data_IF_251818904557
#
_entry.id   IF_251818904557
#
_cell.length_a   1.000
_cell.length_b   1.000
_cell.length_c   1.000
_cell.angle_alpha   90.00
_cell.angle_beta   90.00
_cell.angle_gamma   90.00
#
_symmetry.space_group_name_H-M   'P 1'
#
loop_
_entity.id
_entity.type
_entity.pdbx_description
1 polymer ?
#
# COMPACT_ATOMS: atom_id res chain seq x y z
N UNK A 1 -14.89 25.96 -4.11
CA UNK A 1 -16.01 25.00 -3.41
C UNK A 1 -16.08 24.08 -3.12
N UNK A 2 -15.12 22.96 -3.34
CA UNK A 2 -14.91 21.77 -2.66
C UNK A 2 -13.45 22.02 -1.69
N UNK A 3 -12.83 22.54 -1.66
CA UNK A 3 -11.81 22.96 -0.43
C UNK A 3 -11.93 24.47 0.45
N UNK A 4 -13.43 24.69 0.49
CA UNK A 4 -14.00 25.40 1.51
C UNK A 4 -14.32 24.87 3.40
N UNK A 5 -13.94 25.30 3.93
CA UNK A 5 -13.44 24.78 5.40
C UNK A 5 -15.32 24.49 5.82
N UNK A 6 -16.69 24.70 4.82
CA UNK A 6 -18.31 25.04 5.54
C UNK A 6 -18.48 23.73 4.46
N UNK A 7 -18.29 23.49 3.43
CA UNK A 7 -18.39 22.71 2.80
C UNK A 7 -18.28 21.13 2.90
N UNK A 8 -18.95 20.56 4.04
CA UNK A 8 -17.96 19.14 4.38
C UNK A 8 -18.82 18.22 3.93
N UNK A 9 -20.29 18.23 4.01
CA UNK A 9 -21.39 17.79 2.92
C UNK A 9 -20.72 16.94 1.65
N UNK A 10 -20.45 18.34 0.48
CA UNK A 10 -20.10 18.33 -0.75
C UNK A 10 -18.38 17.37 -0.52
N UNK A 11 -17.87 17.55 0.07
CA UNK A 11 -16.83 16.82 0.37
C UNK A 11 -16.78 14.97 0.46
N UNK A 12 -17.51 14.98 1.46
CA UNK A 12 -18.05 13.84 1.72
C UNK A 12 -18.57 12.61 0.12
N UNK A 13 -19.89 13.43 -0.10
CA UNK A 13 -20.50 13.49 -0.99
C UNK A 13 -19.53 13.03 -2.87
N UNK A 14 -18.36 13.73 -2.69
CA UNK A 14 -17.53 13.68 -3.70
C UNK A 14 -16.21 12.38 -3.87
N UNK A 15 -16.04 12.22 -2.04
CA UNK A 15 -14.77 11.11 -2.02
C UNK A 15 -16.05 10.07 -2.06
N UNK A 16 -17.64 9.86 -1.77
CA UNK A 16 -18.45 8.27 -1.93
C UNK A 16 -18.63 8.56 -3.62
N UNK A 17 -18.36 9.25 -4.61
CA UNK A 17 -18.39 9.14 -5.91
C UNK A 17 -17.23 8.85 -6.08
N UNK A 18 -16.29 9.50 -5.99
CA UNK A 18 -14.64 8.52 -6.40
C UNK A 18 -14.99 7.53 -5.94
N UNK A 19 -14.71 6.83 -4.53
CA UNK A 19 -15.09 5.11 -4.30
C UNK A 19 -15.86 4.28 -4.88
N UNK A 20 -16.98 5.12 -5.44
CA UNK A 20 -18.09 4.40 -6.33
C UNK A 20 -17.46 4.32 -7.35
N UNK A 21 -16.65 5.09 -8.48
CA UNK A 21 -15.99 5.23 -9.28
C UNK A 21 -15.52 4.31 -9.63
N UNK A 22 -14.09 3.91 -8.56
CA UNK A 22 -13.40 2.77 -8.87
C UNK A 22 -13.67 1.40 -8.23
N UNK A 23 -14.78 1.58 -7.89
CA UNK A 23 -15.65 0.70 -7.54
C UNK A 23 -16.06 -0.27 -8.96
N UNK A 24 -16.52 0.60 -9.42
CA UNK A 24 -17.21 0.36 -11.29
C UNK A 24 -15.66 -0.40 -11.75
N UNK A 25 -15.34 0.72 -11.81
CA UNK A 25 -13.52 0.35 -12.79
C UNK A 25 -13.30 -1.49 -12.40
N UNK A 26 -12.94 -1.35 -11.10
CA UNK A 26 -12.99 -3.00 -10.28
C UNK A 26 -14.47 -4.29 -10.65
N UNK A 27 -15.57 -3.70 -11.42
CA UNK A 27 -16.77 -4.32 -11.68
C UNK A 27 -16.38 -5.71 -11.84
N UNK A 28 -15.38 -5.95 -13.02
CA UNK A 28 -14.79 -7.76 -13.39
C UNK A 28 -14.28 -8.10 -12.43
N UNK A 29 -13.96 -7.57 -11.44
CA UNK A 29 -12.93 -7.90 -10.41
C UNK A 29 -13.26 -8.63 -9.19
N UNK A 30 -12.99 -9.46 -8.52
CA UNK A 30 -13.58 -9.79 -7.31
C UNK A 30 -13.73 -9.03 -6.33
N UNK A 31 -13.64 -9.72 -5.00
CA UNK A 31 -13.73 -8.82 -3.95
C UNK A 31 -13.02 -8.17 -3.84
N UNK A 32 -11.60 -8.77 -3.58
CA UNK A 32 -10.05 -7.84 -3.13
C UNK A 32 -10.38 -6.43 -4.35
N UNK A 33 -10.02 -6.63 -5.44
CA UNK A 33 -9.94 -5.68 -6.65
C UNK A 33 -10.92 -4.71 -5.93
N UNK A 34 -12.05 -5.15 -5.73
CA UNK A 34 -12.98 -4.13 -5.70
C UNK A 34 -12.86 -3.10 -4.16
N UNK A 35 -12.24 -3.36 -3.67
CA UNK A 35 -12.11 -2.59 -1.69
C UNK A 35 -10.79 -2.29 -2.70
N UNK A 36 -9.95 -2.57 -3.32
CA UNK A 36 -8.81 -1.80 -3.49
C UNK A 36 -8.62 -1.06 -4.54
N UNK A 37 -9.85 -0.89 -5.11
CA UNK A 37 -9.69 0.02 -6.32
C UNK A 37 -10.87 0.99 -5.98
N UNK A 38 -11.84 0.65 -4.94
CA UNK A 38 -12.62 1.34 -4.39
C UNK A 38 -12.07 2.33 -3.34
N UNK A 39 -11.13 2.26 -2.63
CA UNK A 39 -10.14 2.95 -1.79
C UNK A 39 -9.41 3.58 -2.33
N UNK A 40 -8.89 3.27 -3.52
CA UNK A 40 -8.15 3.76 -4.25
C UNK A 40 -8.27 5.41 -4.70
N UNK A 41 -10.18 5.21 -5.19
CA UNK A 41 -10.59 6.24 -6.04
C UNK A 41 -10.98 7.01 -4.80
N UNK A 42 -11.89 6.84 -3.55
CA UNK A 42 -12.03 7.47 -2.60
C UNK A 42 -10.87 8.16 -2.23
N UNK A 43 -9.73 7.38 -2.21
CA UNK A 43 -8.69 8.01 -1.53
C UNK A 43 -7.98 9.35 -2.45
N UNK A 44 -7.81 9.10 -3.65
CA UNK A 44 -7.76 10.01 -4.78
C UNK A 44 -8.26 10.94 -4.63
N UNK A 45 -9.60 11.27 -4.52
CA UNK A 45 -10.83 12.15 -4.71
C UNK A 45 -10.47 12.68 -3.10
N UNK A 46 -10.50 11.85 -1.48
CA UNK A 46 -10.20 12.86 -0.58
C UNK A 46 -8.90 13.42 -0.59
N UNK A 47 -7.74 12.88 -1.37
CA UNK A 47 -6.62 14.33 -1.31
C UNK A 47 -6.60 15.45 -1.61
N UNK A 48 -7.77 15.45 -2.67
CA UNK A 48 -8.01 17.27 -3.40
C UNK A 48 -8.84 17.77 -2.52
N UNK A 49 -9.37 16.62 -1.91
CA UNK A 49 -10.75 17.76 -1.11
C UNK A 49 -10.17 18.59 0.45
N UNK A 50 -9.01 17.54 0.67
CA UNK A 50 -8.16 17.86 2.34
C UNK A 50 -6.81 17.41 2.10
N UNK A 51 -5.70 18.39 1.34
CA UNK A 51 -4.32 18.39 0.65
C UNK A 51 -3.71 18.23 1.71
N UNK A 52 -3.87 19.27 2.81
CA UNK A 52 -2.88 19.58 3.81
C UNK A 52 -2.95 17.82 4.61
N UNK A 53 -4.27 17.66 5.41
CA UNK A 53 -3.83 16.12 5.62
C UNK A 53 -3.71 14.73 4.63
N UNK A 54 -3.82 15.23 3.56
CA UNK A 54 -3.04 13.74 2.89
C UNK A 54 -1.77 14.32 3.39
N UNK A 55 -0.95 15.57 2.48
CA UNK A 55 0.82 15.67 2.95
C UNK A 55 1.05 14.83 4.06
N UNK A 56 0.30 15.23 5.39
CA UNK A 56 0.63 14.98 6.82
C UNK A 56 0.80 13.29 7.04
N UNK A 57 -0.38 12.91 6.70
CA UNK A 57 -0.95 11.49 6.38
C UNK A 57 0.07 10.47 5.57
N UNK A 58 0.17 11.07 4.95
CA UNK A 58 1.17 10.36 3.88
C UNK A 58 2.32 10.19 3.89
N UNK A 59 3.12 11.47 4.73
CA UNK A 59 4.33 11.09 5.85
C UNK A 59 4.72 10.70 6.76
N UNK A 60 3.64 10.14 7.61
CA UNK A 60 3.03 8.98 8.70
C UNK A 60 2.91 7.48 7.71
N UNK A 61 2.57 7.36 7.09
CA UNK A 61 1.87 6.81 6.22
C UNK A 61 3.09 5.96 5.72
N UNK A 62 4.10 6.81 5.15
CA UNK A 62 5.32 6.38 4.34
C UNK A 62 6.47 6.01 5.36
N UNK A 63 6.92 6.62 6.58
CA UNK A 63 7.45 6.39 7.87
C UNK A 63 7.38 5.12 8.69
N UNK A 64 5.97 5.05 8.40
CA UNK A 64 5.17 3.82 9.52
C UNK A 64 5.56 2.98 8.56
N UNK A 65 4.92 3.06 7.00
CA UNK A 65 4.90 1.96 6.48
C UNK A 65 6.90 1.37 5.82
N UNK A 66 7.94 1.94 6.12
CA UNK A 66 9.20 1.37 5.63
C UNK A 66 9.49 0.78 6.92
N UNK A 67 8.93 0.74 8.06
CA UNK A 67 9.27 0.32 9.65
C UNK A 67 8.48 -1.09 9.03
N UNK A 68 6.93 -1.54 8.75
CA UNK A 68 6.57 -2.24 8.68
C UNK A 68 6.97 -3.24 7.43
N UNK A 69 7.48 -2.58 6.36
CA UNK A 69 7.68 -3.25 5.37
C UNK A 69 9.20 -4.24 5.96
N UNK A 70 9.87 -3.42 6.10
CA UNK A 70 10.77 -4.06 7.06
C UNK A 70 10.96 -5.19 7.75
N UNK A 71 9.92 -4.68 8.61
CA UNK A 71 9.53 -6.36 9.29
C UNK A 71 9.46 -7.22 8.71
N UNK A 72 8.49 -7.12 8.00
CA UNK A 72 7.63 -8.11 7.19
C UNK A 72 8.45 -8.78 6.17
N UNK A 73 9.29 -8.19 5.65
CA UNK A 73 10.47 -8.72 4.74
C UNK A 73 10.98 -9.66 5.28
N UNK A 74 11.54 -9.51 6.41
CA UNK A 74 13.03 -10.34 7.66
C UNK A 74 12.02 -10.93 8.15
N UNK A 75 10.96 -10.71 8.62
CA UNK A 75 10.10 -11.99 8.82
C UNK A 75 9.69 -13.12 7.64
N UNK A 76 9.61 -12.92 6.85
CA UNK A 76 9.67 -13.77 5.55
C UNK A 76 10.90 -14.48 5.30
N UNK A 77 11.87 -14.08 5.28
CA UNK A 77 13.32 -14.36 5.42
C UNK A 77 13.66 -15.31 6.71
N UNK A 78 12.82 -15.57 7.21
CA UNK A 78 13.47 -16.03 8.94
C UNK A 78 14.41 -15.26 9.37
N UNK A 79 14.56 -14.15 9.33
CA UNK A 79 15.86 -13.47 10.56
C UNK A 79 14.96 -13.44 12.19
N UNK A 80 16.09 -14.20 12.69
CA UNK A 80 16.08 -14.22 14.17
C UNK A 80 15.94 -13.50 15.25
N UNK A 81 15.01 -13.25 16.11
CA UNK A 81 15.62 -11.93 17.34
C UNK A 81 16.61 -12.34 17.49
N UNK A 82 17.07 -10.95 17.55
CA UNK A 82 18.45 -10.76 18.28
C UNK A 82 20.00 -11.01 17.08
N UNK A 83 19.83 -11.32 15.59
CA UNK A 83 20.88 -11.31 14.61
C UNK A 83 20.49 -9.74 14.33
N UNK A 84 21.71 -9.00 13.56
CA UNK A 84 21.80 -7.65 13.38
C UNK A 84 21.30 -7.67 11.99
N UNK A 85 19.76 -7.02 11.92
CA UNK A 85 18.93 -7.16 10.60
C UNK A 85 19.86 -6.18 10.23
N UNK A 86 19.69 -6.53 8.84
CA UNK A 86 20.33 -5.82 7.87
C UNK A 86 19.20 -4.52 7.60
N UNK A 87 19.38 -3.33 7.59
CA UNK A 87 18.69 -2.04 6.78
C UNK A 87 18.18 -3.05 5.52
N UNK A 88 17.14 -2.77 5.47
CA UNK A 88 15.95 -3.47 4.14
C UNK A 88 15.76 -1.86 3.54
N UNK A 89 16.46 -1.46 2.63
CA UNK A 89 15.85 -0.43 1.83
C UNK A 89 14.51 -0.37 1.45
N UNK A 90 13.75 0.57 1.50
CA UNK A 90 12.57 0.81 1.30
C UNK A 90 12.44 0.50 -0.50
N UNK A 91 11.50 -0.07 -1.40
CA UNK A 91 11.69 -0.01 -2.60
C UNK A 91 11.32 1.60 -2.88
N UNK A 92 12.11 2.25 -3.77
CA UNK A 92 12.42 3.63 -4.34
C UNK A 92 11.98 3.75 -6.01
N UNK A 93 11.78 2.32 -6.71
CA UNK A 93 11.86 2.14 -8.18
C UNK A 93 11.34 0.94 -8.35
N UNK A 94 10.84 1.04 -9.26
CA UNK A 94 10.21 -0.29 -10.28
C UNK A 94 11.21 -1.61 -10.29
N UNK A 95 12.14 -1.40 -10.48
CA UNK A 95 13.53 -2.22 -10.20
C UNK A 95 13.65 -2.80 -8.65
N UNK A 96 13.74 -2.35 -8.13
CA UNK A 96 13.61 -2.31 -6.69
C UNK A 96 12.81 -3.12 -6.56
N UNK A 97 11.70 -2.89 -6.51
CA UNK A 97 10.68 -3.46 -6.44
C UNK A 97 10.46 -4.86 -6.97
N UNK A 98 10.92 -5.23 -8.05
CA UNK A 98 10.45 -6.25 -8.85
C UNK A 98 11.74 -7.29 -8.42
N UNK A 99 12.89 -7.03 -8.20
CA UNK A 99 14.15 -7.47 -7.03
C UNK A 99 13.32 -8.08 -5.97
N UNK A 100 13.24 -7.46 -5.47
CA UNK A 100 13.09 -7.48 -3.92
C UNK A 100 11.61 -8.97 -3.94
N UNK A 101 10.41 -8.79 -4.67
CA UNK A 101 9.45 -9.31 -5.02
C UNK A 101 9.90 -10.75 -5.61
N UNK A 102 11.32 -10.70 -6.46
CA UNK A 102 11.47 -11.91 -6.77
C UNK A 102 12.28 -13.21 -5.95
N UNK A 103 13.59 -12.45 -5.60
CA UNK A 103 14.06 -12.95 -4.06
C UNK A 103 13.11 -13.35 -2.77
N UNK A 104 12.35 -12.84 -2.78
CA UNK A 104 10.80 -13.10 -1.76
C UNK A 104 10.19 -14.68 -2.41
N UNK A 105 9.72 -14.09 -3.83
CA UNK A 105 9.48 -15.36 -4.38
C UNK A 105 10.10 -16.74 -4.76
N UNK A 106 11.50 -16.07 -4.73
CA UNK A 106 12.49 -17.13 -4.63
C UNK A 106 12.66 -17.86 -3.29
N UNK A 107 13.31 -16.78 -2.61
CA UNK A 107 12.93 -17.80 -0.74
C UNK A 107 11.86 -18.55 -0.60
N UNK A 108 10.14 -17.99 -0.27
CA UNK A 108 9.09 -19.09 -0.43
C UNK A 108 9.31 -20.23 -1.07
N UNK A 109 9.40 -20.31 -2.36
CA UNK A 109 9.46 -21.36 -3.37
C UNK A 109 10.37 -21.99 -3.04
N UNK A 110 11.43 -21.99 -2.07
CA UNK A 110 12.97 -23.01 -2.00
C UNK A 110 12.63 -23.44 -0.61
N UNK A 111 11.72 -22.71 0.56
CA UNK A 111 10.95 -23.29 1.47
C UNK A 111 10.01 -24.17 1.56
N UNK A 112 9.19 -23.97 0.37
CA UNK A 112 8.15 -24.47 0.56
C UNK A 112 8.44 -26.06 -0.63
N UNK A 113 9.39 -25.90 -1.62
CA UNK A 113 9.77 -27.12 -2.74
C UNK A 113 10.94 -27.18 -2.25
N UNK A 114 11.56 -28.04 -1.31
CA UNK A 114 13.36 -28.03 -0.97
C UNK A 114 13.88 -28.37 -1.89
N UNK A 115 14.50 -28.05 -2.83
CA UNK A 115 15.50 -28.81 -3.65
C UNK A 115 15.95 -30.22 -3.21
N UNK A 116 15.51 -31.36 -3.42
CA UNK A 116 15.89 -32.84 -2.95
C UNK A 116 17.20 -33.39 -3.99
N UNK A 117 18.15 -33.29 -2.56
CA UNK A 117 19.47 -33.13 -2.95
C UNK A 117 19.89 -34.63 -3.60
#
# INVERSE_FOLDING_TARGET
>A
MLNEPQNSLHRSGAIVVGGLAGFIFAARGGFIKKVLYSGIGAGAVASMCYPRQAEENCRVVLYEGRKIFAVAYNFIKGVKPGEEVPAVPFPTSLEDLKYMASDLYDEAKDLIFPKKK
#
